data_IF_403749068750
#
_entry.id   IF_403749068750
#
_cell.length_a   1.000
_cell.length_b   1.000
_cell.length_c   1.000
_cell.angle_alpha   90.00
_cell.angle_beta   90.00
_cell.angle_gamma   90.00
#
_symmetry.space_group_name_H-M   'P 1'
#
loop_
_entity.id
_entity.type
_entity.pdbx_description
1 polymer ?
#
# COMPACT_ATOMS: atom_id res chain seq x y z
N UNK A 1 -4.42 -0.64 5.02
CA UNK A 1 -5.87 -1.50 4.80
C UNK A 1 -6.80 -1.57 6.10
N UNK A 2 -7.97 -1.33 6.19
CA UNK A 2 -9.17 -1.44 7.08
C UNK A 2 -9.51 -3.02 7.41
N UNK A 3 -9.60 -3.46 8.78
CA UNK A 3 -10.48 -4.36 9.02
C UNK A 3 -11.61 -4.59 8.28
N UNK A 4 -12.51 -5.67 8.22
CA UNK A 4 -13.51 -5.73 7.47
C UNK A 4 -13.54 -5.59 5.35
N UNK A 5 -12.38 -5.18 5.13
CA UNK A 5 -11.91 -4.97 3.61
C UNK A 5 -11.85 -6.98 3.30
N UNK A 6 -12.80 -6.98 2.20
CA UNK A 6 -12.85 -8.29 1.74
C UNK A 6 -11.64 -8.40 1.11
N UNK A 7 -10.49 -9.35 1.61
CA UNK A 7 -9.08 -9.60 0.76
C UNK A 7 -9.12 -10.24 -0.42
N UNK A 8 -10.45 -11.40 -0.80
CA UNK A 8 -10.57 -11.67 -1.67
C UNK A 8 -10.17 -11.27 -3.66
N UNK A 9 -9.16 -11.87 -4.12
CA UNK A 9 -8.91 -11.66 -5.32
C UNK A 9 -10.17 -11.95 -6.79
N UNK A 10 -10.65 -11.91 -6.95
CA UNK A 10 -11.57 -12.44 -8.12
C UNK A 10 -10.64 -12.38 -10.13
N UNK A 11 -11.10 -13.33 -10.37
CA UNK A 11 -10.45 -14.17 -11.72
C UNK A 11 -10.71 -12.66 -12.96
N UNK A 12 -9.49 -11.87 -13.40
CA UNK A 12 -10.08 -10.74 -14.60
C UNK A 12 -10.63 -11.56 -15.80
N UNK A 13 -11.68 -10.93 -16.06
CA UNK A 13 -12.27 -11.90 -17.44
C UNK A 13 -11.53 -11.38 -18.37
N UNK A 14 -11.17 -13.13 -19.28
CA UNK A 14 -10.15 -12.47 -20.53
C UNK A 14 -10.16 -11.66 -21.32
N UNK A 15 -11.20 -11.11 -21.84
CA UNK A 15 -11.45 -9.86 -22.65
C UNK A 15 -10.75 -8.58 -21.92
N UNK A 16 -11.09 -8.29 -20.27
CA UNK A 16 -10.53 -7.48 -20.02
C UNK A 16 -9.14 -7.61 -19.80
N UNK A 17 -8.35 -8.59 -19.33
CA UNK A 17 -7.31 -8.87 -18.73
C UNK A 17 -5.94 -8.64 -20.44
N UNK A 18 -5.61 -7.33 -20.44
CA UNK A 18 -4.33 -7.05 -21.09
C UNK A 18 -2.99 -7.67 -21.18
N UNK A 19 -3.20 -8.55 -20.03
CA UNK A 19 -1.59 -9.52 -19.88
C UNK A 19 -1.93 -10.73 -20.68
N UNK A 20 -1.03 -11.82 -20.80
CA UNK A 20 -1.36 -12.88 -21.50
C UNK A 20 -1.00 -13.82 -19.91
N UNK A 21 -1.27 -13.17 -19.03
CA UNK A 21 -1.12 -14.24 -18.03
C UNK A 21 -2.54 -14.12 -16.74
N UNK A 22 -3.11 -14.88 -16.10
CA UNK A 22 -4.64 -14.36 -15.32
C UNK A 22 -4.16 -13.88 -14.55
N UNK A 23 -4.99 -12.51 -14.24
CA UNK A 23 -4.63 -11.49 -13.08
C UNK A 23 -5.83 -11.82 -12.14
N UNK A 24 -5.74 -11.27 -10.95
CA UNK A 24 -7.19 -10.74 -10.36
C UNK A 24 -7.35 -9.70 -9.40
N UNK A 25 -8.22 -9.45 -9.72
CA UNK A 25 -8.94 -7.95 -9.45
C UNK A 25 -9.28 -7.89 -7.56
N UNK A 26 -8.45 -7.21 -6.84
CA UNK A 26 -8.82 -6.90 -5.22
C UNK A 26 -9.71 -5.57 -5.34
N UNK A 27 -10.17 -5.40 -4.48
CA UNK A 27 -11.16 -4.56 -4.26
C UNK A 27 -10.05 -3.14 -3.85
N UNK A 28 -10.67 -1.50 -4.61
CA UNK A 28 -9.86 -0.84 -4.28
C UNK A 28 -9.51 -0.26 -2.79
N UNK A 29 -9.90 -0.82 -1.85
CA UNK A 29 -9.97 -0.51 -0.50
C UNK A 29 -8.93 -1.09 0.36
N UNK A 30 -7.88 -1.64 -0.42
CA UNK A 30 -7.22 -2.77 -0.33
C UNK A 30 -5.88 -1.73 -0.57
N UNK A 31 -4.82 -1.01 0.57
CA UNK A 31 -3.54 -0.05 0.05
C UNK A 31 -4.24 1.04 0.25
N UNK A 32 -5.65 1.63 0.49
CA UNK A 32 -5.93 3.17 0.51
C UNK A 32 -5.01 3.96 1.18
N UNK A 33 -5.08 4.98 1.04
CA UNK A 33 -4.32 6.38 1.98
C UNK A 33 -5.25 6.59 3.08
N UNK A 34 -5.28 6.39 4.05
CA UNK A 34 -5.78 6.34 5.36
C UNK A 34 -5.27 7.80 6.38
N UNK A 35 -4.44 8.59 5.59
CA UNK A 35 -4.09 9.82 6.00
C UNK A 35 -2.40 10.57 5.42
N UNK A 36 -2.42 11.83 4.79
CA UNK A 36 -1.66 12.41 4.16
C UNK A 36 -1.13 13.49 5.30
N UNK A 37 -0.50 13.91 5.24
CA UNK A 37 0.69 15.32 5.53
C UNK A 37 1.43 15.72 4.67
N UNK A 38 1.69 17.03 4.84
CA UNK A 38 2.56 18.31 3.90
C UNK A 38 3.45 18.70 5.17
N UNK A 39 4.53 18.80 5.03
CA UNK A 39 5.47 19.02 6.10
C UNK A 39 6.51 18.03 6.15
N UNK A 40 7.81 18.51 7.32
CA UNK A 40 8.92 17.72 7.99
C UNK A 40 8.47 16.74 8.85
N UNK A 41 7.17 16.86 9.54
CA UNK A 41 6.68 16.03 10.84
C UNK A 41 5.51 15.51 10.74
N UNK A 42 4.90 14.13 10.43
CA UNK A 42 4.02 13.58 10.28
C UNK A 42 3.95 12.61 11.25
N UNK A 43 2.96 12.27 12.07
CA UNK A 43 2.39 11.38 13.33
C UNK A 43 1.19 10.87 12.54
N UNK A 44 1.01 9.41 12.67
CA UNK A 44 -0.29 8.74 12.66
C UNK A 44 -0.37 7.39 13.67
N UNK A 45 -1.79 8.07 14.59
CA UNK A 45 -2.12 7.15 15.79
C UNK A 45 -2.65 6.07 15.05
N UNK A 46 -2.45 4.67 15.60
CA UNK A 46 -3.88 3.55 15.14
C UNK A 46 -4.93 3.38 15.86
N UNK A 47 -6.18 2.88 15.28
CA UNK A 47 -7.05 3.39 15.97
C UNK A 47 -7.25 2.24 16.22
N UNK A 48 -6.44 0.71 16.04
CA UNK A 48 -6.80 -0.31 16.74
C UNK A 48 -7.65 -1.25 15.09
N UNK A 49 -8.77 -0.65 14.24
CA UNK A 49 -9.22 -0.92 12.92
C UNK A 49 -8.13 -1.01 11.75
N UNK A 50 -6.87 -1.03 11.74
CA UNK A 50 -6.01 -0.73 10.91
C UNK A 50 -5.50 -2.84 10.82
N UNK A 51 -4.67 -3.47 9.40
CA UNK A 51 -4.88 -4.45 9.32
C UNK A 51 -3.31 -4.42 9.96
N UNK A 52 -2.43 -3.55 9.06
CA UNK A 52 -1.45 -2.52 9.49
C UNK A 52 -1.42 -1.58 8.75
N UNK A 53 -0.29 -0.54 9.16
CA UNK A 53 -0.12 0.73 8.15
C UNK A 53 1.51 0.44 7.54
N UNK A 54 1.75 1.40 6.56
CA UNK A 54 3.01 1.64 6.62
C UNK A 54 2.67 2.76 5.75
N UNK A 55 3.87 3.94 6.29
CA UNK A 55 4.02 5.42 5.20
C UNK A 55 4.97 5.36 4.47
N UNK A 56 4.81 5.95 3.18
CA UNK A 56 5.65 6.27 2.40
C UNK A 56 6.21 7.95 2.52
N UNK A 57 7.37 8.17 2.18
CA UNK A 57 7.42 9.39 2.24
C UNK A 57 8.11 10.42 0.91
N UNK A 58 7.58 11.55 0.58
CA UNK A 58 8.39 11.71 -0.39
C UNK A 58 8.68 13.35 -0.60
N UNK A 59 9.95 13.61 -0.69
CA UNK A 59 10.68 14.50 -0.72
C UNK A 59 9.81 15.62 -2.43
N UNK A 60 10.09 16.68 -2.08
CA UNK A 60 10.03 17.56 -3.22
C UNK A 60 11.13 17.68 -4.40
N UNK A 61 12.83 17.57 -3.81
CA UNK A 61 13.25 16.97 -4.34
C UNK A 61 13.72 15.69 -5.14
N UNK A 62 13.90 16.19 -6.41
CA UNK A 62 14.04 15.08 -7.67
C UNK A 62 15.27 13.99 -7.44
N UNK A 63 14.59 13.17 -7.78
CA UNK A 63 15.57 11.75 -7.09
C UNK A 63 17.01 11.81 -8.02
N UNK A 64 18.09 11.44 -7.78
CA UNK A 64 19.14 11.45 -8.61
C UNK A 64 19.92 10.83 -9.99
N UNK A 65 18.83 9.52 -9.80
CA UNK A 65 18.51 8.43 -11.00
C UNK A 65 16.97 7.96 -11.29
N UNK A 66 16.09 9.34 -11.78
CA UNK A 66 14.65 8.85 -11.69
C UNK A 66 14.68 7.45 -13.00
N UNK A 67 13.52 6.58 -12.27
CA UNK A 67 12.97 5.96 -13.66
C UNK A 67 12.19 6.42 -14.86
N UNK A 68 12.33 5.91 -15.59
CA UNK A 68 11.26 6.64 -16.80
C UNK A 68 9.94 6.09 -16.58
N UNK A 69 8.90 6.56 -16.24
CA UNK A 69 7.63 6.25 -15.91
C UNK A 69 7.03 6.13 -14.65
N UNK A 70 8.16 6.11 -13.33
CA UNK A 70 8.45 6.08 -12.11
C UNK A 70 8.40 6.53 -11.04
N UNK A 71 8.70 6.78 -9.95
CA UNK A 71 8.53 7.65 -8.79
C UNK A 71 10.01 8.83 -9.88
N UNK A 72 9.63 9.99 -9.57
CA UNK A 72 10.60 11.31 -9.96
C UNK A 72 11.25 11.82 -8.34
N UNK A 73 10.95 11.45 -7.41
CA UNK A 73 11.46 12.39 -6.85
C UNK A 73 12.32 11.30 -5.31
N UNK A 74 12.81 11.81 -4.32
CA UNK A 74 13.17 11.06 -3.63
C UNK A 74 12.61 10.54 -2.83
N UNK A 75 12.27 9.35 -2.25
CA UNK A 75 10.82 8.88 -1.61
C UNK A 75 11.24 7.73 -0.76
N UNK A 76 11.21 7.34 0.43
CA UNK A 76 11.31 6.26 0.83
C UNK A 76 10.26 5.72 1.82
N UNK A 77 10.49 4.14 1.82
CA UNK A 77 9.36 3.51 2.37
C UNK A 77 9.47 3.16 4.11
N UNK A 78 8.54 3.03 4.67
CA UNK A 78 8.65 2.76 5.89
C UNK A 78 8.54 1.17 5.89
N UNK A 79 9.08 0.57 7.48
CA UNK A 79 8.40 -0.82 7.22
C UNK A 79 6.79 -0.33 7.84
N UNK A 80 6.68 -1.42 7.51
CA UNK A 80 4.72 -1.41 8.01
C UNK A 80 5.05 -1.78 9.79
N UNK A 81 3.34 -1.53 10.00
CA UNK A 81 3.81 -1.85 11.47
C UNK A 81 2.36 -2.26 11.94
N UNK A 82 2.12 -3.04 13.37
CA UNK A 82 0.37 -3.63 13.60
C UNK A 82 -0.13 -4.53 13.17
N UNK A 83 0.53 -5.19 12.21
CA UNK A 83 0.48 -6.65 12.13
C UNK A 83 0.31 -7.57 13.55
N UNK A 84 -0.19 -8.81 13.49
CA UNK A 84 -0.08 -9.49 14.30
C UNK A 84 0.91 -10.65 13.40
N UNK A 85 1.67 -10.97 13.90
CA UNK A 85 2.31 -12.71 14.04
C UNK A 85 0.90 -13.41 14.07
N UNK A 86 0.82 -14.59 13.63
CA UNK A 86 -0.35 -15.93 13.72
C UNK A 86 0.30 -16.46 15.12
N UNK A 87 -0.22 -16.82 16.33
CA UNK A 87 0.21 -17.70 17.29
C UNK A 87 0.20 -18.78 16.80
N UNK A 88 1.28 -19.16 16.68
CA UNK A 88 2.13 -20.78 16.74
C UNK A 88 0.98 -21.17 17.69
N UNK A 89 -0.43 -22.31 17.16
CA UNK A 89 -0.66 -23.08 18.45
C UNK A 89 0.05 -24.54 18.09
N UNK A 90 0.72 -24.64 19.01
CA UNK A 90 1.14 -26.00 18.85
C UNK A 90 0.22 -26.86 19.73
#
# INVERSE_FOLDING_TARGET
>A
TLEGVDPEGRPVPDEENTSKRPGRRYSPEIGKVLASVAGETAEYRMTGRELYVRAVVCSDKTAANPLAGGVRTETAWCQPVGWKTAEVVE
#
